data_IF_977990344928
#
_entry.id   IF_977990344928
#
_cell.length_a   1.000
_cell.length_b   1.000
_cell.length_c   1.000
_cell.angle_alpha   90.00
_cell.angle_beta   90.00
_cell.angle_gamma   90.00
#
_symmetry.space_group_name_H-M   'P 1'
#
loop_
_entity.id
_entity.type
_entity.pdbx_description
1 polymer ?
#
# COMPACT_ATOMS: atom_id res chain seq x y z
N UNK A 1 27.52 38.26 -43.89
CA UNK A 1 26.70 37.77 -44.95
C UNK A 1 25.02 37.54 -45.02
N UNK A 2 24.32 37.33 -46.56
CA UNK A 2 22.87 37.63 -46.17
C UNK A 2 22.22 36.21 -45.80
N UNK A 3 21.09 36.17 -45.64
CA UNK A 3 20.47 34.94 -44.90
C UNK A 3 19.23 34.06 -46.30
N UNK A 4 18.45 33.21 -45.76
CA UNK A 4 17.68 32.32 -46.35
C UNK A 4 16.83 31.91 -44.94
N UNK A 5 15.57 32.60 -44.54
CA UNK A 5 13.97 32.75 -45.15
C UNK A 5 13.13 31.96 -45.62
N UNK A 6 12.24 31.83 -44.80
CA UNK A 6 10.72 31.30 -44.79
C UNK A 6 10.25 29.88 -45.39
N UNK A 7 9.38 29.09 -44.50
CA UNK A 7 7.73 28.78 -44.46
C UNK A 7 7.95 28.53 -43.37
N UNK A 8 6.34 28.59 -42.88
CA UNK A 8 4.85 29.33 -42.84
C UNK A 8 4.01 28.18 -43.67
N UNK A 9 3.15 27.32 -43.02
CA UNK A 9 2.35 26.89 -43.96
C UNK A 9 0.97 26.39 -42.62
N UNK A 10 -0.29 26.91 -42.68
CA UNK A 10 -1.20 26.66 -42.02
C UNK A 10 -2.17 26.04 -42.75
N UNK A 11 -2.86 24.96 -42.11
CA UNK A 11 -4.17 24.41 -42.50
C UNK A 11 -4.69 24.25 -41.37
N UNK A 12 -5.91 24.78 -41.66
CA UNK A 12 -7.21 24.55 -41.01
C UNK A 12 -7.90 23.71 -41.54
N UNK A 13 -8.88 22.87 -41.16
CA UNK A 13 -10.08 21.94 -41.64
C UNK A 13 -10.81 21.23 -40.65
N UNK A 14 -12.04 21.72 -40.72
CA UNK A 14 -13.14 21.24 -40.02
C UNK A 14 -14.21 20.13 -41.15
N UNK A 15 -15.00 19.28 -40.42
CA UNK A 15 -15.97 18.66 -40.93
C UNK A 15 -15.97 18.05 -40.70
N UNK A 16 -17.53 16.97 -39.94
CA UNK A 16 -18.89 16.89 -39.69
C UNK A 16 -19.23 15.90 -40.30
N UNK A 17 -19.79 14.70 -39.11
CA UNK A 17 -21.45 14.28 -39.36
C UNK A 17 -21.28 13.30 -40.28
N UNK A 18 -21.74 12.16 -40.19
CA UNK A 18 -23.54 11.42 -40.38
C UNK A 18 -23.65 10.25 -41.38
N UNK A 19 -24.25 9.25 -41.10
CA UNK A 19 -25.29 8.45 -41.81
C UNK A 19 -24.51 6.16 -41.92
N UNK A 20 -25.19 5.84 -41.38
CA UNK A 20 -26.74 5.25 -41.24
C UNK A 20 -27.46 4.15 -42.19
N UNK A 21 -28.26 3.30 -41.21
CA UNK A 21 -28.71 1.89 -42.22
C UNK A 21 -27.79 0.60 -42.59
N UNK A 22 -28.30 -0.26 -43.00
CA UNK A 22 -29.13 -0.94 -42.42
C UNK A 22 -29.16 -2.84 -43.51
N UNK A 23 -30.02 -3.54 -43.48
CA UNK A 23 -30.97 -3.91 -42.73
C UNK A 23 -31.47 -5.28 -42.98
N UNK A 24 -32.15 -5.82 -42.27
CA UNK A 24 -32.57 -7.64 -41.67
C UNK A 24 -32.49 -8.38 -41.00
N UNK A 25 -32.89 -9.71 -40.92
CA UNK A 25 -34.63 -9.69 -41.25
C UNK A 25 -35.46 -10.64 -39.77
N UNK A 26 -36.16 -10.20 -39.43
CA UNK A 26 -36.90 -11.49 -38.33
C UNK A 26 -37.30 -12.70 -39.28
N UNK A 27 -37.56 -13.53 -38.52
CA UNK A 27 -38.72 -14.82 -38.81
C UNK A 27 -39.00 -15.54 -37.38
N UNK A 28 -40.55 -15.81 -37.48
CA UNK A 28 -41.56 -16.29 -36.78
C UNK A 28 -41.54 -17.58 -36.51
N UNK A 29 -42.03 -17.86 -35.10
CA UNK A 29 -42.15 -19.33 -34.76
C UNK A 29 -42.36 -20.08 -33.82
N UNK A 30 -43.81 -20.01 -33.04
CA UNK A 30 -44.14 -20.59 -31.83
C UNK A 30 -43.44 -21.65 -31.35
N UNK A 31 -43.26 -21.48 -30.16
CA UNK A 31 -44.33 -22.59 -28.91
C UNK A 31 -43.67 -22.95 -27.79
N UNK A 32 -44.25 -22.34 -26.33
CA UNK A 32 -44.22 -22.86 -24.50
C UNK A 32 -44.42 -24.26 -24.99
N UNK A 33 -43.68 -25.57 -24.28
CA UNK A 33 -44.02 -25.81 -22.88
C UNK A 33 -43.24 -25.97 -21.90
N UNK A 34 -43.66 -25.73 -20.38
CA UNK A 34 -42.91 -25.53 -19.46
C UNK A 34 -42.17 -26.99 -18.36
N UNK A 35 -40.99 -26.72 -18.29
CA UNK A 35 -40.37 -27.37 -17.20
C UNK A 35 -40.42 -28.91 -17.16
N UNK A 36 -39.62 -29.49 -16.17
CA UNK A 36 -38.25 -28.64 -16.10
C UNK A 36 -37.34 -30.08 -15.58
N UNK A 37 -35.97 -30.20 -15.63
CA UNK A 37 -34.85 -30.79 -15.41
C UNK A 37 -33.36 -29.87 -15.44
N UNK A 38 -32.65 -30.14 -14.45
CA UNK A 38 -31.27 -29.74 -14.58
C UNK A 38 -30.08 -30.19 -15.33
N UNK A 39 -29.24 -28.80 -15.95
CA UNK A 39 -28.35 -29.29 -17.01
C UNK A 39 -27.22 -28.41 -16.06
N UNK A 40 -26.47 -28.26 -15.37
CA UNK A 40 -24.97 -27.22 -15.01
C UNK A 40 -24.05 -27.27 -16.23
N UNK A 41 -24.42 -26.19 -16.93
CA UNK A 41 -23.40 -25.51 -17.82
C UNK A 41 -22.61 -25.23 -16.71
N UNK A 42 -21.26 -25.90 -16.01
CA UNK A 42 -20.41 -25.12 -15.12
C UNK A 42 -19.73 -24.10 -15.94
N UNK A 43 -20.28 -22.96 -15.16
CA UNK A 43 -19.66 -21.89 -15.72
C UNK A 43 -18.54 -20.98 -15.35
N UNK A 44 -17.58 -20.17 -15.69
CA UNK A 44 -16.34 -20.14 -15.66
C UNK A 44 -15.68 -19.31 -13.86
N UNK A 45 -14.57 -20.20 -13.43
CA UNK A 45 -14.01 -19.22 -12.27
C UNK A 45 -14.39 -18.51 -11.00
N UNK A 46 -15.13 -19.53 -9.95
CA UNK A 46 -15.67 -19.08 -8.84
C UNK A 46 -14.24 -18.37 -8.43
N UNK A 47 -14.16 -17.08 -8.30
CA UNK A 47 -13.59 -15.62 -7.95
C UNK A 47 -14.50 -15.66 -6.40
N UNK A 48 -14.29 -16.55 -5.63
CA UNK A 48 -14.81 -16.17 -4.15
C UNK A 48 -15.30 -14.92 -4.12
N UNK A 49 -16.41 -14.21 -3.63
CA UNK A 49 -16.68 -12.79 -3.75
C UNK A 49 -16.18 -12.71 -2.37
N UNK A 50 -15.04 -12.20 -1.83
CA UNK A 50 -14.14 -11.63 -0.93
C UNK A 50 -15.38 -10.71 -0.19
N UNK A 51 -15.90 -11.41 0.71
CA UNK A 51 -16.90 -10.03 1.87
C UNK A 51 -16.53 -8.70 2.89
N UNK A 52 -15.45 -7.91 2.14
CA UNK A 52 -14.87 -6.73 2.23
C UNK A 52 -14.41 -5.64 1.75
N UNK A 53 -13.90 -4.68 2.01
CA UNK A 53 -13.83 -3.70 1.48
C UNK A 53 -12.35 -4.22 1.27
N UNK A 54 -11.63 -4.31 -0.08
CA UNK A 54 -10.25 -4.33 -0.89
C UNK A 54 -9.65 -2.95 -1.06
N UNK A 55 -9.01 -2.62 -0.56
CA UNK A 55 -7.92 -1.61 -0.13
C UNK A 55 -7.12 -0.94 -1.18
N UNK A 56 -6.67 -2.94 -2.36
CA UNK A 56 -5.47 -2.55 -3.52
C UNK A 56 -6.94 -2.36 -4.47
N UNK A 57 -8.12 -2.50 -4.46
CA UNK A 57 -9.22 -2.36 -5.37
C UNK A 57 -9.35 -0.99 -5.88
N UNK A 58 -8.80 0.14 -5.28
CA UNK A 58 -9.09 1.61 -5.88
C UNK A 58 -7.89 1.56 -6.67
N UNK A 59 -6.74 0.94 -7.43
CA UNK A 59 -5.60 1.42 -7.76
C UNK A 59 -5.13 0.14 -8.70
N UNK A 60 -5.56 -0.42 -9.99
CA UNK A 60 -5.18 -1.18 -10.99
C UNK A 60 -3.71 -1.30 -11.17
N UNK A 61 -2.57 -1.94 -10.56
CA UNK A 61 -1.07 -1.78 -10.81
C UNK A 61 -0.83 -1.41 -12.32
N UNK A 62 -1.45 -1.59 -13.13
CA UNK A 62 -1.01 -1.55 -14.55
C UNK A 62 -1.51 -0.12 -15.14
N UNK A 63 -2.67 0.21 -14.04
CA UNK A 63 -3.01 1.91 -14.47
C UNK A 63 -1.40 2.75 -13.59
N UNK A 64 -1.93 2.21 -12.36
CA UNK A 64 -0.54 3.34 -11.98
C UNK A 64 1.07 2.97 -12.39
N UNK A 65 1.42 2.02 -12.90
CA UNK A 65 2.12 1.84 -13.99
C UNK A 65 2.60 2.56 -14.73
N UNK A 66 1.35 3.33 -16.22
CA UNK A 66 1.00 3.92 -16.78
C UNK A 66 0.59 5.09 -16.18
N UNK A 67 0.27 5.71 -15.62
CA UNK A 67 0.30 6.79 -14.91
C UNK A 67 1.31 7.67 -14.49
N UNK A 68 2.45 6.75 -13.63
CA UNK A 68 3.58 7.22 -13.14
C UNK A 68 4.90 6.84 -14.18
N UNK A 69 4.82 6.40 -15.32
CA UNK A 69 6.06 5.98 -16.66
C UNK A 69 6.53 4.97 -15.86
N UNK A 70 6.28 3.83 -15.16
CA UNK A 70 7.34 2.31 -15.36
C UNK A 70 6.74 1.58 -16.08
N UNK A 71 7.09 0.49 -16.42
CA UNK A 71 6.89 -0.74 -16.80
C UNK A 71 6.10 -1.57 -16.16
N UNK A 72 6.12 -1.74 -14.75
CA UNK A 72 4.85 -2.62 -14.21
C UNK A 72 4.83 -1.72 -12.60
N UNK A 73 4.12 -2.23 -11.87
CA UNK A 73 3.83 -1.53 -10.09
C UNK A 73 3.16 -2.60 -9.61
N UNK A 74 4.09 -3.04 -8.44
CA UNK A 74 3.60 -4.33 -8.28
C UNK A 74 2.36 -3.76 -6.39
N UNK A 75 1.69 -4.66 -6.29
CA UNK A 75 1.67 -4.49 -4.61
C UNK A 75 2.21 -4.90 -3.88
N UNK A 76 3.10 -4.17 -2.65
CA UNK A 76 4.25 -4.60 -1.90
C UNK A 76 3.78 -4.32 -0.52
N UNK A 77 2.20 -3.89 -0.08
CA UNK A 77 2.21 -3.94 1.14
C UNK A 77 0.31 -3.47 1.14
N UNK A 78 0.11 -4.60 2.37
CA UNK A 78 -1.32 -4.30 2.91
C UNK A 78 -1.19 -4.03 4.32
N UNK A 79 -2.20 -2.26 5.10
CA UNK A 79 -2.49 -2.72 6.21
C UNK A 79 -3.91 -2.24 6.49
N UNK A 80 -3.88 -2.56 7.70
CA UNK A 80 -5.41 -1.85 8.11
C UNK A 80 -5.68 -1.65 9.55
N UNK A 81 -5.42 -0.62 10.17
CA UNK A 81 -5.76 -0.14 11.59
C UNK A 81 -7.00 0.64 12.28
N UNK A 82 -6.98 0.85 13.42
CA UNK A 82 -7.65 1.86 13.93
C UNK A 82 -7.20 3.07 14.27
N UNK A 83 -7.84 4.50 13.96
CA UNK A 83 -6.66 5.34 14.12
C UNK A 83 -7.18 5.99 16.13
N UNK A 84 -6.20 6.74 16.52
CA UNK A 84 -6.28 7.17 18.03
C UNK A 84 -7.82 7.74 17.86
N UNK A 85 -8.72 8.23 16.92
CA UNK A 85 -9.73 8.95 17.01
C UNK A 85 -11.02 7.89 16.87
N UNK A 86 -10.48 6.20 16.47
CA UNK A 86 -11.79 5.66 16.35
C UNK A 86 -11.91 5.26 14.87
N UNK A 87 -11.46 6.08 14.09
CA UNK A 87 -12.09 5.46 12.66
C UNK A 87 -10.87 4.65 11.92
N UNK A 88 -11.64 4.07 11.22
CA UNK A 88 -10.87 2.65 10.15
C UNK A 88 -9.80 3.13 9.14
N UNK A 89 -8.66 2.84 8.91
CA UNK A 89 -7.64 3.37 8.05
C UNK A 89 -7.11 2.11 7.47
N UNK A 90 -7.00 1.66 6.12
CA UNK A 90 -7.06 0.79 5.21
C UNK A 90 -6.05 1.11 4.48
N UNK A 91 -4.67 0.80 3.50
CA UNK A 91 -4.10 1.50 2.82
C UNK A 91 -3.36 -0.20 1.70
N UNK A 92 -3.58 0.05 0.89
CA UNK A 92 -2.42 -0.63 -0.54
C UNK A 92 -1.32 0.18 -0.52
N UNK A 93 0.00 -0.78 -0.57
CA UNK A 93 0.98 -0.09 -1.05
C UNK A 93 1.92 -0.55 -1.65
N UNK A 94 2.17 0.12 -3.15
CA UNK A 94 3.12 -0.46 -4.63
C UNK A 94 4.32 0.19 -4.65
N UNK A 95 5.16 -0.64 -5.82
CA UNK A 95 6.64 -0.86 -5.92
C UNK A 95 6.80 -0.85 -7.21
N UNK A 96 7.28 0.17 -7.82
CA UNK A 96 7.44 -0.55 -9.51
C UNK A 96 8.61 -2.23 -9.95
N UNK A 97 9.07 -2.73 -8.15
CA UNK A 97 10.08 -4.32 -7.94
C UNK A 97 8.81 -5.05 -7.12
N UNK A 98 8.43 -6.40 -7.39
CA UNK A 98 8.16 -7.01 -6.88
C UNK A 98 8.33 -7.63 -5.41
N UNK A 99 8.90 -6.63 -4.16
CA UNK A 99 9.36 -6.73 -2.92
C UNK A 99 8.65 -6.10 -1.99
N UNK A 100 8.07 -7.26 -1.48
CA UNK A 100 7.13 -6.50 -0.44
C UNK A 100 7.75 -6.10 0.90
N UNK A 101 6.89 -5.25 1.57
CA UNK A 101 7.09 -3.56 2.34
C UNK A 101 7.90 -3.07 1.63
N UNK A 102 8.63 -2.86 0.31
CA UNK A 102 8.67 -1.62 -0.60
C UNK A 102 8.02 -0.57 -0.22
N UNK A 103 8.28 0.73 0.00
CA UNK A 103 6.98 1.78 -0.29
C UNK A 103 7.47 2.91 -0.90
N UNK A 104 6.83 2.91 -2.11
CA UNK A 104 6.77 3.58 -3.22
C UNK A 104 5.74 4.62 -3.08
N UNK A 105 4.35 4.36 -3.55
CA UNK A 105 2.84 4.55 -3.96
C UNK A 105 2.35 4.16 -2.65
N UNK A 106 1.35 4.88 -1.56
CA UNK A 106 0.41 4.19 -1.06
C UNK A 106 -1.11 4.92 -1.26
N UNK A 107 -1.58 4.39 -1.22
CA UNK A 107 -3.10 4.74 -0.97
C UNK A 107 -3.89 4.31 0.04
N UNK A 108 -4.21 5.45 1.01
CA UNK A 108 -5.17 4.80 2.21
C UNK A 108 -6.57 5.38 1.88
N UNK A 109 -7.55 4.54 2.40
CA UNK A 109 -8.80 4.72 2.76
C UNK A 109 -9.27 5.21 4.30
N UNK A 110 -9.51 6.14 5.28
CA UNK A 110 -10.14 6.31 6.31
C UNK A 110 -11.68 6.31 5.96
N UNK A 111 -12.43 5.35 6.98
CA UNK A 111 -13.73 5.53 7.04
C UNK A 111 -14.43 6.63 8.17
N UNK A 112 -15.31 6.66 8.60
CA UNK A 112 -16.53 7.18 9.59
C UNK A 112 -15.65 8.51 9.76
N UNK A 113 -14.87 9.40 9.20
CA UNK A 113 -14.42 10.45 9.51
C UNK A 113 -14.84 11.99 9.12
N UNK A 114 -14.20 13.21 9.29
CA UNK A 114 -14.60 14.01 8.22
C UNK A 114 -13.10 15.16 8.39
N UNK A 115 -13.68 16.59 7.78
CA UNK A 115 -13.07 17.06 6.99
C UNK A 115 -12.19 17.23 8.52
N UNK A 116 -11.94 17.61 9.49
CA UNK A 116 -11.63 18.31 10.67
C UNK A 116 -10.52 17.09 11.33
N UNK A 117 -11.17 15.99 10.83
CA UNK A 117 -10.17 14.87 12.10
C UNK A 117 -9.37 14.13 11.12
N UNK A 118 -9.68 13.84 9.89
CA UNK A 118 -9.01 13.86 8.60
C UNK A 118 -8.10 15.13 8.36
N UNK A 119 -7.74 15.83 8.31
CA UNK A 119 -6.99 16.82 7.73
C UNK A 119 -6.12 17.46 9.01
N UNK A 120 -6.49 17.50 10.51
CA UNK A 120 -5.74 17.66 11.44
C UNK A 120 -4.51 17.26 11.63
N UNK A 121 -4.10 16.16 11.26
CA UNK A 121 -2.58 15.93 10.74
C UNK A 121 -1.59 16.43 10.20
N UNK A 122 -2.28 16.89 9.20
CA UNK A 122 -1.19 17.97 7.98
C UNK A 122 -1.75 19.17 8.49
N UNK A 123 -2.47 19.95 8.78
CA UNK A 123 -2.80 21.18 10.13
C UNK A 123 -1.17 21.13 11.03
N UNK A 124 -0.96 20.07 11.47
CA UNK A 124 -0.49 20.34 12.72
C UNK A 124 1.21 19.93 12.27
N UNK A 125 1.61 19.24 11.16
CA UNK A 125 3.05 19.26 10.64
C UNK A 125 3.27 19.73 9.51
N UNK A 126 2.53 20.60 8.52
CA UNK A 126 3.09 20.87 7.87
C UNK A 126 2.39 22.34 7.55
N UNK A 127 3.58 23.55 6.70
CA UNK A 127 3.00 25.07 6.67
C UNK A 127 2.62 25.55 5.14
N UNK A 128 3.15 24.87 4.50
CA UNK A 128 2.78 24.81 3.37
C UNK A 128 1.84 24.12 2.01
N UNK A 129 0.75 23.84 3.11
CA UNK A 129 -0.36 22.92 2.14
C UNK A 129 -1.31 23.97 1.06
N UNK A 130 -1.51 23.68 -0.32
CA UNK A 130 -2.27 23.71 -0.93
C UNK A 130 -3.60 23.11 -1.13
N UNK A 131 -4.56 24.39 -1.29
CA UNK A 131 -6.02 23.58 -1.74
C UNK A 131 -5.80 22.96 -3.14
N UNK A 132 -6.66 21.50 -3.24
CA UNK A 132 -6.92 21.43 -4.91
C UNK A 132 -8.01 21.45 -4.98
N UNK A 133 -8.47 22.21 -6.11
CA UNK A 133 -10.08 22.53 -6.92
C UNK A 133 -10.53 21.20 -7.38
N UNK A 134 -11.85 21.00 -6.90
CA UNK A 134 -12.63 20.15 -7.78
C UNK A 134 -11.95 18.55 -7.56
N UNK A 135 -11.46 18.29 -6.44
CA UNK A 135 -11.08 17.03 -6.02
C UNK A 135 -11.84 16.83 -4.89
N UNK A 136 -12.38 15.92 -4.43
CA UNK A 136 -13.74 15.99 -2.95
C UNK A 136 -14.65 17.03 -2.76
N UNK A 137 -14.85 17.12 -1.98
CA UNK A 137 -15.77 18.03 -0.95
C UNK A 137 -14.99 19.17 -0.43
N UNK A 138 -13.13 18.81 -0.20
CA UNK A 138 -11.93 19.15 0.12
C UNK A 138 -10.74 18.51 -0.37
N UNK A 139 -9.77 19.21 -0.85
CA UNK A 139 -8.66 18.27 -1.24
C UNK A 139 -7.48 19.28 -0.73
N UNK A 140 -6.16 18.65 -0.35
CA UNK A 140 -5.10 19.05 0.02
C UNK A 140 -4.02 18.71 -0.15
N UNK A 141 -2.70 19.23 -0.27
CA UNK A 141 -1.87 18.80 -0.79
C UNK A 141 -0.88 19.28 -0.17
N UNK A 142 0.68 18.73 0.08
CA UNK A 142 1.96 18.94 0.82
C UNK A 142 3.08 18.28 -0.47
N UNK A 143 4.37 18.69 -1.16
CA UNK A 143 5.43 18.14 -1.50
C UNK A 143 6.26 18.75 -0.34
N UNK A 144 7.42 17.84 -0.23
CA UNK A 144 8.73 18.21 0.57
C UNK A 144 9.73 17.36 0.34
N UNK A 145 10.63 17.78 0.62
CA UNK A 145 12.31 16.58 1.05
C UNK A 145 12.33 16.61 2.46
N UNK A 146 13.16 15.49 2.70
CA UNK A 146 13.43 14.57 3.82
C UNK A 146 14.85 15.41 4.13
N UNK A 147 14.82 16.73 5.33
CA UNK A 147 16.38 17.13 5.65
C UNK A 147 17.34 16.46 5.47
N UNK A 148 18.35 16.57 5.23
CA UNK A 148 19.67 15.92 4.78
C UNK A 148 19.72 14.92 4.17
N UNK A 149 18.43 14.63 3.58
CA UNK A 149 18.52 13.08 2.29
C UNK A 149 17.98 13.17 0.93
N UNK A 150 18.22 12.41 0.07
CA UNK A 150 18.23 12.62 -1.71
C UNK A 150 16.31 12.22 -1.83
N UNK A 151 15.41 12.08 -0.07
CA UNK A 151 14.27 11.25 -0.58
C UNK A 151 12.94 12.73 -0.43
N UNK A 152 11.93 12.99 -1.31
CA UNK A 152 11.16 13.36 -1.79
C UNK A 152 9.98 12.58 -1.48
N UNK A 153 8.64 14.18 -0.82
CA UNK A 153 7.73 13.17 -0.41
C UNK A 153 6.33 13.92 -1.25
N UNK A 154 5.57 13.49 -1.35
CA UNK A 154 4.20 14.07 -2.02
C UNK A 154 3.26 13.51 -1.11
N UNK A 155 2.83 13.92 -0.35
CA UNK A 155 1.21 13.83 0.26
C UNK A 155 -0.04 14.64 -0.02
N UNK A 156 -1.17 14.06 -0.28
CA UNK A 156 -1.82 14.31 -1.18
C UNK A 156 -3.64 13.78 -0.34
N UNK A 157 -3.90 14.46 0.48
CA UNK A 157 -5.60 14.24 0.90
C UNK A 157 -6.50 14.93 0.24
N UNK A 158 -7.90 14.26 0.06
CA UNK A 158 -9.24 14.81 -0.51
C UNK A 158 -9.87 13.57 0.63
N UNK A 159 -11.67 14.38 0.79
CA UNK A 159 -12.35 13.80 1.59
C UNK A 159 -13.97 14.08 0.20
N UNK A 160 -14.84 12.90 0.78
CA UNK A 160 -16.27 12.90 -0.10
C UNK A 160 -16.96 12.25 1.09
N UNK A 161 -17.83 13.42 1.45
CA UNK A 161 -18.94 12.86 2.56
C UNK A 161 -17.78 12.32 3.83
N UNK A 162 -17.76 11.07 4.45
CA UNK A 162 -17.24 10.94 5.40
C UNK A 162 -15.95 9.92 4.88
N UNK A 163 -15.72 9.68 4.14
CA UNK A 163 -14.62 8.58 3.13
C UNK A 163 -13.18 9.86 3.22
N UNK A 164 -11.95 9.67 3.86
CA UNK A 164 -11.24 10.38 3.74
C UNK A 164 -10.12 9.69 2.63
N UNK A 165 -9.30 9.90 1.81
CA UNK A 165 -8.65 9.03 0.97
C UNK A 165 -7.19 10.01 0.87
N UNK A 166 -6.02 8.88 0.91
CA UNK A 166 -4.89 9.57 1.48
C UNK A 166 -3.93 8.76 0.33
N UNK A 167 -3.17 9.89 -0.65
CA UNK A 167 -1.90 9.15 -1.42
C UNK A 167 -0.84 9.55 -0.92
N UNK A 168 0.16 9.29 -0.48
CA UNK A 168 1.43 9.26 -0.62
C UNK A 168 2.52 8.78 -1.16
N UNK A 169 3.17 9.37 -1.51
CA UNK A 169 4.09 9.19 -2.47
C UNK A 169 5.63 9.43 -2.55
N UNK A 170 6.54 8.42 -2.00
CA UNK A 170 8.12 8.68 -2.10
C UNK A 170 9.04 8.27 -3.56
N UNK A 171 9.29 9.57 -3.53
CA UNK A 171 11.02 9.30 -4.59
C UNK A 171 12.16 9.74 -4.13
N UNK A 172 13.14 9.04 -4.77
CA UNK A 172 14.90 9.49 -4.60
C UNK A 172 15.62 10.07 -5.73
N UNK A 173 15.97 11.24 -6.08
CA UNK A 173 17.10 12.25 -6.48
C UNK A 173 17.92 11.20 -7.48
N UNK A 174 17.88 9.56 -6.63
CA UNK A 174 18.83 8.28 -7.35
C UNK A 174 17.80 7.16 -7.49
N UNK A 175 19.00 6.73 -8.75
CA UNK A 175 17.97 5.36 -9.04
C UNK A 175 17.89 4.19 -8.23
N UNK A 176 16.93 3.55 -8.28
CA UNK A 176 16.38 2.28 -7.21
C UNK A 176 15.30 2.48 -6.40
N UNK A 177 14.61 4.18 -6.30
CA UNK A 177 13.87 3.78 -6.10
C UNK A 177 12.58 4.44 -7.09
N UNK A 178 11.25 4.96 -6.78
CA UNK A 178 10.25 5.56 -7.56
C UNK A 178 10.53 6.62 -8.58
N UNK A 179 10.54 7.13 -9.39
CA UNK A 179 10.57 8.57 -10.62
C UNK A 179 10.32 9.49 -9.88
N UNK A 180 10.78 10.53 -10.18
CA UNK A 180 10.25 11.68 -9.64
C UNK A 180 8.70 11.90 -10.20
N UNK A 181 7.60 11.65 -9.60
CA UNK A 181 6.00 12.19 -10.08
C UNK A 181 5.96 13.48 -10.19
N UNK A 182 5.30 14.37 -11.23
CA UNK A 182 4.22 15.64 -11.12
C UNK A 182 3.29 15.30 -9.90
N UNK A 183 2.53 16.67 -9.76
CA UNK A 183 1.35 16.82 -8.94
C UNK A 183 0.28 16.54 -9.75
N UNK A 184 0.12 16.11 -10.79
CA UNK A 184 -1.30 15.43 -11.88
C UNK A 184 -1.18 14.29 -12.10
N UNK A 185 0.42 13.29 -12.48
CA UNK A 185 0.11 12.02 -12.37
C UNK A 185 -0.75 11.36 -10.94
N UNK A 186 -0.40 12.39 -9.61
CA UNK A 186 -0.88 12.19 -8.24
C UNK A 186 -2.53 12.18 -8.11
N UNK A 187 -2.69 13.61 -8.50
CA UNK A 187 -4.15 13.71 -8.77
C UNK A 187 -4.83 12.93 -9.85
N UNK A 188 -4.68 12.35 -10.88
CA UNK A 188 -5.18 11.40 -11.46
C UNK A 188 -5.11 10.19 -10.86
N UNK A 189 -4.50 9.86 -10.03
CA UNK A 189 -4.65 8.43 -9.22
C UNK A 189 -5.60 8.62 -8.17
N UNK A 190 -5.69 9.48 -7.58
CA UNK A 190 -6.25 10.27 -6.60
C UNK A 190 -8.11 10.40 -6.65
N UNK A 191 -7.94 10.83 -8.30
CA UNK A 191 -9.63 10.47 -9.03
C UNK A 191 -9.84 9.50 -9.00
N UNK A 192 -9.22 8.61 -9.56
CA UNK A 192 -9.52 7.22 -9.83
C UNK A 192 -10.26 6.26 -8.79
N UNK A 193 -8.98 6.61 -7.42
CA UNK A 193 -9.17 5.93 -6.18
C UNK A 193 -10.57 6.34 -5.53
N UNK A 194 -11.17 7.83 -5.80
CA UNK A 194 -12.23 8.63 -5.01
C UNK A 194 -13.69 6.87 -5.98
N UNK A 195 -12.93 7.74 -7.36
CA UNK A 195 -14.57 6.99 -8.18
C UNK A 195 -14.40 5.48 -8.31
N UNK A 196 -13.70 5.01 -7.55
CA UNK A 196 -14.00 3.30 -7.23
C UNK A 196 -14.37 3.36 -6.01
N UNK A 197 -14.24 4.09 -4.79
CA UNK A 197 -14.52 4.12 -3.47
C UNK A 197 -16.36 3.92 -3.36
N UNK A 198 -16.54 3.03 -2.29
CA UNK A 198 -17.69 2.56 -2.94
C UNK A 198 -18.56 3.94 -1.68
N UNK A 199 -19.70 4.07 -1.72
CA UNK A 199 -20.61 5.18 -1.01
C UNK A 199 -20.71 4.81 0.55
N UNK A 200 -20.54 3.40 1.19
CA UNK A 200 -20.01 3.16 2.08
C UNK A 200 -18.92 2.41 2.64
N UNK A 201 -17.75 2.90 3.09
CA UNK A 201 -16.34 1.69 3.62
C UNK A 201 -17.02 1.25 5.10
N UNK A 202 -16.22 0.05 4.98
CA UNK A 202 -16.33 -0.97 6.11
C UNK A 202 -15.02 -1.59 5.78
N UNK A 203 -14.09 -1.29 6.88
CA UNK A 203 -12.40 -2.02 6.60
C UNK A 203 -13.09 -2.93 7.78
N UNK A 204 -13.28 -4.44 6.82
CA UNK A 204 -12.98 -5.62 8.17
C UNK A 204 -11.67 -6.00 8.79
N UNK A 205 -11.97 -6.50 10.38
CA UNK A 205 -10.67 -6.77 10.94
C UNK A 205 -10.25 -8.32 9.63
N UNK A 206 -8.77 -8.77 9.22
CA UNK A 206 -8.58 -9.64 8.56
C UNK A 206 -8.15 -10.73 9.26
N UNK A 207 -7.97 -11.57 8.72
CA UNK A 207 -6.99 -13.08 8.49
C UNK A 207 -5.70 -13.21 8.47
N UNK A 208 -4.42 -13.01 8.92
CA UNK A 208 -3.11 -13.36 8.27
C UNK A 208 -3.43 -14.99 7.02
N UNK A 209 -2.32 -14.66 6.10
CA UNK A 209 -2.76 -15.40 4.83
C UNK A 209 -0.85 -16.07 4.76
N UNK A 210 -1.12 -17.04 4.12
CA UNK A 210 0.06 -18.12 4.19
C UNK A 210 1.00 -17.92 5.15
N UNK A 211 2.69 -17.86 5.32
CA UNK A 211 3.22 -17.48 6.13
C UNK A 211 3.15 -16.36 7.09
N UNK A 212 2.03 -15.81 6.80
CA UNK A 212 1.98 -14.90 7.80
C UNK A 212 0.65 -15.24 9.02
N UNK A 213 0.21 -16.33 8.82
CA UNK A 213 -0.57 -16.90 9.27
C UNK A 213 0.22 -17.90 10.17
N UNK A 214 1.39 -18.12 10.38
CA UNK A 214 2.20 -19.42 11.19
C UNK A 214 3.19 -18.60 12.33
N UNK A 215 2.77 -16.77 12.37
CA UNK A 215 3.34 -16.08 13.26
C UNK A 215 2.75 -15.87 14.21
N UNK A 216 3.21 -16.57 15.65
CA UNK A 216 2.63 -16.24 16.66
C UNK A 216 2.55 -15.17 17.20
N UNK A 217 0.83 -15.05 17.35
CA UNK A 217 0.97 -13.14 18.28
C UNK A 217 0.69 -13.13 19.65
N UNK A 218 0.71 -14.27 19.90
CA UNK A 218 1.44 -14.37 21.77
C UNK A 218 2.43 -13.66 22.51
N UNK A 219 3.22 -13.79 21.87
CA UNK A 219 4.84 -13.26 21.76
C UNK A 219 4.34 -11.88 21.92
N UNK A 220 3.73 -11.76 20.53
CA UNK A 220 3.72 -9.75 19.83
C UNK A 220 2.32 -9.57 20.72
N UNK A 221 1.25 -9.53 21.50
CA UNK A 221 0.53 -9.02 22.50
C UNK A 221 1.35 -8.68 23.82
N UNK A 222 2.06 -9.85 24.50
CA UNK A 222 2.89 -9.66 25.46
C UNK A 222 4.17 -8.47 25.06
N UNK A 223 4.41 -8.44 24.02
CA UNK A 223 5.97 -7.72 24.02
C UNK A 223 4.91 -5.83 23.44
N UNK A 224 4.11 -5.63 22.93
CA UNK A 224 4.15 -5.00 22.36
C UNK A 224 2.38 -3.96 22.92
N UNK A 225 1.79 -4.60 23.86
CA UNK A 225 0.65 -4.91 25.04
C UNK A 225 -0.61 -4.80 24.47
N UNK A 226 -1.06 -5.12 23.13
CA UNK A 226 -2.41 -5.07 22.57
C UNK A 226 -2.59 -6.72 22.01
N UNK A 227 -3.77 -6.62 21.85
CA UNK A 227 -4.26 -8.19 20.59
C UNK A 227 -4.70 -7.47 19.83
N UNK A 228 -3.76 -8.58 18.35
CA UNK A 228 -3.48 -8.41 16.98
C UNK A 228 -4.86 -8.48 16.13
N UNK A 229 -6.09 -8.16 16.14
CA UNK A 229 -7.10 -8.73 15.54
C UNK A 229 -7.10 -7.77 14.03
N UNK A 230 -6.61 -7.46 13.67
CA UNK A 230 -6.51 -6.33 12.06
C UNK A 230 -5.06 -7.31 11.77
N UNK A 231 -5.24 -8.32 10.56
CA UNK A 231 -4.31 -8.77 9.80
C UNK A 231 -4.28 -8.42 8.49
N UNK A 232 -3.06 -8.30 7.46
CA UNK A 232 -3.18 -7.96 6.11
C UNK A 232 -1.86 -8.76 6.07
N UNK A 233 -1.75 -9.61 4.55
CA UNK A 233 -0.83 -10.05 4.07
C UNK A 233 -0.53 -9.67 2.23
N UNK A 234 0.73 -9.58 2.02
CA UNK A 234 1.10 -9.57 0.49
C UNK A 234 2.15 -10.81 0.59
N UNK A 235 1.93 -11.69 -0.21
CA UNK A 235 3.23 -12.87 -0.95
C UNK A 235 3.59 -13.00 -1.79
N UNK A 236 4.95 -12.54 -2.46
CA UNK A 236 5.66 -12.55 -3.70
C UNK A 236 5.62 -13.83 -3.91
N UNK A 237 5.61 -13.95 -5.77
CA UNK A 237 5.96 -15.40 -6.31
C UNK A 237 7.84 -15.54 -6.05
N UNK A 238 8.53 -15.05 -5.46
CA UNK A 238 9.78 -15.35 -5.13
C UNK A 238 9.83 -15.32 -3.44
N UNK A 239 8.43 -15.27 -3.05
CA UNK A 239 8.86 -16.19 -1.43
C UNK A 239 9.20 -14.55 -0.46
N UNK A 240 9.18 -13.56 -1.07
CA UNK A 240 9.30 -12.19 -0.11
C UNK A 240 7.67 -12.54 0.20
N UNK A 241 7.69 -11.39 1.58
CA UNK A 241 6.58 -11.38 2.23
C UNK A 241 6.42 -9.94 2.65
N UNK A 242 5.30 -9.40 3.16
CA UNK A 242 5.26 -8.43 4.04
C UNK A 242 3.55 -8.36 4.68
N UNK A 243 3.87 -8.92 5.91
CA UNK A 243 2.85 -9.42 6.70
C UNK A 243 2.40 -7.81 7.77
N UNK A 244 1.41 -7.53 8.11
CA UNK A 244 0.76 -5.91 8.77
C UNK A 244 -0.06 -6.72 9.77
N UNK A 245 -0.14 -6.00 10.79
CA UNK A 245 -0.81 -6.56 12.40
C UNK A 245 -1.27 -5.41 13.08
N UNK A 246 -2.18 -4.90 13.34
CA UNK A 246 -2.46 -4.19 14.37
C UNK A 246 -3.40 -4.57 15.65
N UNK A 247 -3.76 -3.61 16.57
CA UNK A 247 -4.56 -4.23 17.89
C UNK A 247 -4.22 -2.71 18.70
N UNK A 248 -5.53 -2.33 19.16
CA UNK A 248 -5.63 -1.12 20.06
C UNK A 248 -4.22 -0.13 19.26
N UNK A 249 -3.51 0.72 19.78
CA UNK A 249 -2.31 1.71 19.13
C UNK A 249 -1.46 1.10 18.98
N UNK A 250 -1.20 -0.45 18.75
CA UNK A 250 -0.04 -0.85 18.85
C UNK A 250 -0.17 -1.76 17.28
N UNK A 251 1.19 -1.83 16.75
CA UNK A 251 1.57 -2.63 15.56
C UNK A 251 2.69 -3.35 15.36
N UNK A 252 2.63 -3.90 14.02
CA UNK A 252 3.86 -4.31 13.67
C UNK A 252 3.30 -5.01 11.91
N UNK A 253 5.34 -4.88 11.76
CA UNK A 253 5.22 -4.97 10.23
C UNK A 253 6.36 -6.37 10.38
N UNK A 254 5.85 -7.36 9.25
CA UNK A 254 7.32 -8.79 9.41
C UNK A 254 7.55 -8.41 7.81
N UNK A 255 8.51 -8.12 7.14
CA UNK A 255 9.04 -8.25 5.80
C UNK A 255 10.22 -8.79 5.91
N UNK A 256 10.22 -9.97 5.16
CA UNK A 256 10.78 -11.12 4.44
C UNK A 256 11.49 -10.46 3.08
N UNK A 257 12.76 -10.44 3.01
CA UNK A 257 13.19 -9.81 1.53
C UNK A 257 14.37 -10.94 0.91
N UNK A 258 13.77 -11.71 -0.21
CA UNK A 258 14.45 -12.34 -0.77
C UNK A 258 15.10 -12.20 -2.16
N UNK A 259 14.96 -11.03 -3.04
CA UNK A 259 15.47 -10.79 -3.46
C UNK A 259 16.98 -10.03 -3.65
N UNK A 260 17.94 -10.63 -4.37
CA UNK A 260 19.36 -10.51 -4.00
C UNK A 260 19.58 -8.97 -4.11
N UNK A 261 18.89 -8.13 -4.73
CA UNK A 261 19.34 -6.57 -4.86
C UNK A 261 19.33 -5.52 -3.88
N UNK A 262 17.72 -5.78 -3.50
CA UNK A 262 17.61 -5.21 -1.72
C UNK A 262 18.49 -5.43 -0.66
N UNK A 263 18.43 -7.52 -0.79
CA UNK A 263 19.18 -7.98 0.13
C UNK A 263 20.28 -7.49 0.68
N UNK A 264 21.37 -6.99 -0.16
CA UNK A 264 22.76 -6.82 -0.06
C UNK A 264 22.88 -5.16 0.49
N UNK A 265 22.32 -4.73 0.46
CA UNK A 265 21.82 -3.66 1.18
C UNK A 265 21.25 -3.05 2.81
N UNK A 266 20.34 -4.53 2.46
CA UNK A 266 19.66 -4.73 4.08
C UNK A 266 20.40 -5.84 5.02
N UNK A 267 21.30 -6.47 4.94
CA UNK A 267 22.08 -7.37 5.44
C UNK A 267 22.85 -6.78 6.60
N UNK A 268 23.10 -7.08 7.83
CA UNK A 268 23.21 -6.74 8.84
C UNK A 268 24.43 -6.65 9.05
N UNK A 269 25.44 -5.73 8.40
CA UNK A 269 26.97 -6.11 8.44
C UNK A 269 27.90 -6.46 10.14
N UNK A 270 28.19 -7.56 9.91
CA UNK A 270 29.00 -8.36 11.27
C UNK A 270 29.18 -7.56 12.75
N UNK A 271 29.94 -6.16 11.96
CA UNK A 271 30.21 -4.90 13.13
C UNK A 271 28.81 -4.41 13.76
N UNK A 272 27.81 -4.32 12.94
CA UNK A 272 26.48 -4.25 13.89
C UNK A 272 25.80 -5.36 14.53
N UNK A 273 25.83 -5.99 14.15
CA UNK A 273 25.10 -7.46 14.84
C UNK A 273 24.90 -7.35 16.77
N UNK A 274 23.93 -7.23 16.88
CA UNK A 274 23.69 -7.14 18.41
C UNK A 274 23.01 -7.76 19.20
N UNK A 275 22.48 -8.87 18.31
CA UNK A 275 21.93 -10.37 18.92
C UNK A 275 22.22 -11.49 18.17
N UNK A 276 23.65 -12.27 18.47
CA UNK A 276 24.51 -13.37 17.31
C UNK A 276 23.37 -14.48 17.42
N UNK A 277 22.48 -14.28 18.42
CA UNK A 277 21.75 -15.95 19.05
C UNK A 277 20.32 -16.25 17.97
N UNK A 278 20.17 -14.52 16.75
CA UNK A 278 18.71 -14.90 16.17
C UNK A 278 19.23 -14.70 14.76
N UNK A 279 18.98 -15.81 14.30
CA UNK A 279 19.15 -16.13 12.73
C UNK A 279 20.91 -16.68 12.44
N UNK A 280 21.09 -16.03 11.27
CA UNK A 280 23.01 -15.78 11.37
C UNK A 280 23.20 -14.60 11.86
N UNK A 281 22.55 -13.48 13.19
CA UNK A 281 23.01 -12.97 13.45
C UNK A 281 21.84 -11.53 12.72
N UNK A 282 21.15 -10.87 14.15
CA UNK A 282 20.52 -9.74 14.03
C UNK A 282 21.26 -8.14 14.73
N UNK A 283 20.37 -7.31 14.27
CA UNK A 283 20.56 -6.04 15.19
C UNK A 283 18.94 -5.75 15.16
N UNK A 284 18.70 -5.24 16.36
CA UNK A 284 18.15 -5.23 17.31
C UNK A 284 18.02 -3.65 17.78
N UNK A 285 17.00 -2.53 17.42
CA UNK A 285 16.96 -1.53 18.15
C UNK A 285 15.57 -0.96 18.21
N UNK A 286 15.61 0.16 19.78
CA UNK A 286 14.59 0.80 20.35
C UNK A 286 15.01 2.42 19.71
N UNK A 287 14.11 2.61 18.56
CA UNK A 287 14.09 4.04 18.10
C UNK A 287 13.78 5.55 18.70
N UNK A 288 14.67 6.37 18.24
CA UNK A 288 13.75 7.42 18.96
C UNK A 288 12.47 7.71 18.58
N UNK A 289 11.60 7.18 17.62
CA UNK A 289 10.39 7.18 17.73
C UNK A 289 9.55 6.76 18.44
N UNK A 290 10.42 5.76 19.22
CA UNK A 290 9.79 4.47 21.01
C UNK A 290 9.27 3.68 19.89
N UNK A 291 10.15 3.42 18.94
CA UNK A 291 9.43 1.57 18.09
C UNK A 291 10.73 1.13 18.22
N UNK A 292 10.12 -0.53 18.33
CA UNK A 292 11.25 -1.36 17.79
C UNK A 292 12.03 -1.53 16.30
N UNK A 293 12.53 -1.81 15.47
CA UNK A 293 13.32 -1.86 14.80
C UNK A 293 13.95 -3.06 14.84
N UNK A 294 13.70 -4.10 14.16
CA UNK A 294 14.93 -5.34 13.82
C UNK A 294 15.07 -6.09 12.58
N UNK A 295 16.35 -6.27 12.02
CA UNK A 295 17.06 -6.84 10.91
C UNK A 295 17.41 -8.08 11.22
N UNK A 296 17.59 -9.15 10.89
CA UNK A 296 18.11 -10.40 10.87
C UNK A 296 18.36 -11.29 9.61
N UNK A 297 19.46 -11.14 10.00
CA UNK A 297 20.40 -12.19 8.36
C UNK A 297 19.91 -13.80 8.93
N UNK A 298 19.36 -14.05 7.09
CA UNK A 298 18.39 -15.72 7.39
C UNK A 298 19.09 -16.30 6.09
N UNK A 299 20.52 -16.78 6.51
CA UNK A 299 20.40 -17.30 4.77
C UNK A 299 20.86 -15.96 4.09
N UNK A 300 20.16 -16.21 2.63
CA UNK A 300 20.37 -15.58 1.74
C UNK A 300 19.65 -14.47 1.53
N UNK A 301 18.69 -14.41 2.58
CA UNK A 301 17.66 -13.11 2.79
C UNK A 301 17.68 -12.38 4.32
N UNK A 302 17.27 -11.62 3.86
CA UNK A 302 16.45 -10.52 5.44
C UNK A 302 15.20 -10.29 6.09
N UNK A 303 15.21 -10.80 6.86
CA UNK A 303 13.55 -10.55 7.90
C UNK A 303 14.25 -9.02 8.39
N UNK A 304 13.23 -8.30 8.15
CA UNK A 304 12.86 -6.74 8.60
C UNK A 304 11.18 -6.81 9.61
N UNK A 305 11.65 -6.50 10.94
CA UNK A 305 10.15 -6.55 11.63
C UNK A 305 10.19 -4.90 11.95
N UNK A 306 9.50 -3.92 12.42
CA UNK A 306 9.53 -2.71 12.89
C UNK A 306 8.02 -3.10 13.84
N UNK A 307 8.25 -2.11 15.00
CA UNK A 307 6.68 -2.37 15.61
C UNK A 307 6.74 -1.26 16.73
N UNK A 308 5.12 -0.71 16.60
CA UNK A 308 4.73 0.17 17.73
C UNK A 308 3.97 -0.24 18.86
N UNK A 309 4.78 0.13 20.05
CA UNK A 309 3.73 -0.44 21.05
C UNK A 309 2.32 0.14 21.53
N UNK A 310 1.47 -0.25 22.24
CA UNK A 310 -0.04 0.68 22.96
C UNK A 310 0.67 1.35 23.37
N UNK A 311 1.68 1.57 24.75
CA UNK A 311 1.63 2.55 25.36
C UNK A 311 3.12 2.89 25.02
N UNK A 312 3.94 3.52 24.06
CA UNK A 312 5.16 3.59 23.72
C UNK A 312 5.50 4.47 24.85
N UNK A 313 4.84 5.43 25.72
CA UNK A 313 5.43 6.34 26.77
C UNK A 313 6.50 5.12 27.84
N UNK A 314 5.90 3.98 28.02
CA UNK A 314 6.01 3.28 29.04
C UNK A 314 7.41 2.41 28.65
N UNK A 315 7.80 2.51 27.61
CA UNK A 315 8.89 1.75 26.95
C UNK A 315 10.07 2.76 26.64
N UNK A 316 11.08 2.29 27.02
CA UNK A 316 12.34 3.59 26.92
C UNK A 316 13.78 2.57 26.17
N UNK A 317 13.89 1.87 26.40
CA UNK A 317 14.90 0.81 25.76
C UNK A 317 14.29 -0.66 25.43
N UNK A 318 15.05 -1.50 24.76
CA UNK A 318 14.66 -3.02 24.15
C UNK A 318 14.67 -3.74 25.63
N UNK A 319 13.41 -4.75 25.98
CA UNK A 319 13.10 -5.36 27.06
C UNK A 319 13.42 -6.99 26.27
N UNK A 320 13.59 -7.95 27.04
CA UNK A 320 13.67 -9.77 26.94
C UNK A 320 12.42 -9.82 26.12
N UNK A 321 11.01 -9.09 26.34
CA UNK A 321 10.27 -9.78 25.52
C UNK A 321 10.20 -9.24 24.48
N UNK A 322 10.89 -8.28 23.75
CA UNK A 322 11.22 -7.57 22.42
C UNK A 322 12.30 -8.53 21.72
N UNK A 323 13.05 -9.18 22.31
CA UNK A 323 13.76 -10.11 21.50
C UNK A 323 13.13 -11.37 22.16
N UNK A 324 12.73 -11.28 22.59
CA UNK A 324 11.57 -13.13 22.27
C UNK A 324 10.37 -12.79 21.38
N UNK A 325 9.88 -11.88 20.93
CA UNK A 325 8.77 -11.49 19.72
C UNK A 325 9.85 -11.61 18.43
N UNK A 326 11.24 -11.27 18.34
CA UNK A 326 11.82 -11.53 16.99
C UNK A 326 12.49 -12.90 17.42
N UNK A 327 12.75 -13.64 17.91
CA UNK A 327 13.00 -14.90 18.45
C UNK A 327 12.24 -16.11 17.50
N UNK A 328 10.77 -15.00 18.03
CA UNK A 328 9.27 -16.37 17.60
C UNK A 328 9.15 -16.16 15.97
N UNK A 329 9.20 -14.81 15.39
CA UNK A 329 9.05 -14.52 14.04
C UNK A 329 10.13 -15.46 13.36
N UNK A 330 11.40 -14.77 14.15
CA UNK A 330 12.46 -15.70 13.19
C UNK A 330 12.14 -17.44 13.03
N UNK A 331 11.91 -17.64 14.33
CA UNK A 331 11.40 -19.55 13.77
C UNK A 331 10.50 -19.50 13.21
N UNK A 332 9.54 -19.03 13.10
CA UNK A 332 8.00 -19.44 12.24
C UNK A 332 8.60 -18.99 11.15
N UNK A 333 8.92 -17.90 10.33
CA UNK A 333 9.35 -17.35 8.97
C UNK A 333 10.73 -17.92 8.56
N UNK A 334 11.61 -17.69 9.58
CA UNK A 334 13.08 -17.93 8.70
C UNK A 334 13.61 -19.17 8.88
N UNK A 335 13.32 -20.17 9.77
CA UNK A 335 14.30 -21.29 9.37
C UNK A 335 13.99 -22.30 8.67
N UNK A 336 13.00 -22.76 7.13
CA UNK A 336 12.74 -22.90 6.34
C UNK A 336 13.55 -22.91 5.11
N UNK A 337 14.61 -24.17 5.02
CA UNK A 337 15.30 -24.43 3.73
C UNK A 337 14.61 -25.24 2.92
#
# INVERSE_FOLDING_TARGET
MKPWIHQLGAVLGVSVLLLAGGCGKTVTGSAIPESPSGSETADSTGKEQKTGFDECGLAEPAELAKAIGVNAMYVTGRSAMTQPDGSRRASCTYFPEDVPGMLGLQISTVADTDAERFFAPFAKKFRNIKQVPKLGDRAEAVAYKANGTSTHYIEVRTISGDRGVHLYYTYMDSGGAMPKADGSAAALILVKALERLPDKVTIPDGTPDGRCADIDLKAATKALGAEFVMARSVVSEKDSMNCYFSGGAASFDVTLVTDPNPVRGWTVAPDKITHPDLGDGARLLFTEAKTLSARINVGDRVLAINASYDAPDTVTALRPADVELVRTIVDSVGKRK
#
